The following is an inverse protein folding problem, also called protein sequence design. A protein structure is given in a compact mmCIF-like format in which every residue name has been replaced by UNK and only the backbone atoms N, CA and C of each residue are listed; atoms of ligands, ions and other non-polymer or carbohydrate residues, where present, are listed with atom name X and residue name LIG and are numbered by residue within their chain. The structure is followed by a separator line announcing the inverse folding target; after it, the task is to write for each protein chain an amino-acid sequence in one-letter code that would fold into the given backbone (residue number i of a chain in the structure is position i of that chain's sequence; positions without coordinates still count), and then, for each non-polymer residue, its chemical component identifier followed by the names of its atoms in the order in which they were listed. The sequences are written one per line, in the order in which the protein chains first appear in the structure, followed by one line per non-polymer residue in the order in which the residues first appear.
data_IF_622804398272
#
_entry.id   IF_622804398272
#
_cell.length_a   1.000
_cell.length_b   1.000
_cell.length_c   1.000
_cell.angle_alpha   90.00
_cell.angle_beta   90.00
_cell.angle_gamma   90.00
#
_symmetry.space_group_name_H-M   'P 1'
#
loop_
_entity.id
_entity.type
_entity.pdbx_description
1 polymer ?
#
# COMPACT_ATOMS: atom_id res chain seq x y z
N UNK A 1 2.33 -22.24 17.68
CA UNK A 1 1.28 -21.21 17.91
C UNK A 1 2.06 -19.77 18.67
N UNK A 2 2.76 -20.41 19.67
CA UNK A 2 3.52 -19.23 20.01
C UNK A 2 4.96 -19.01 19.58
N UNK A 3 5.51 -19.37 18.74
CA UNK A 3 6.60 -19.16 17.93
C UNK A 3 5.76 -18.43 16.67
N UNK A 4 5.28 -18.50 16.21
CA UNK A 4 4.79 -17.58 15.36
C UNK A 4 4.17 -15.84 15.77
N UNK A 5 3.78 -16.45 16.95
CA UNK A 5 2.86 -15.15 17.83
C UNK A 5 4.05 -14.43 17.65
N UNK A 6 5.24 -14.61 18.32
CA UNK A 6 6.52 -13.85 18.60
C UNK A 6 6.80 -13.36 17.72
N UNK A 7 7.32 -14.25 16.11
CA UNK A 7 7.53 -13.94 15.00
C UNK A 7 7.34 -12.67 14.49
N UNK A 8 5.46 -12.73 14.65
CA UNK A 8 4.83 -11.47 13.73
C UNK A 8 4.77 -10.80 15.10
N UNK A 9 5.30 -9.93 16.37
CA UNK A 9 5.30 -9.64 17.10
C UNK A 9 3.81 -9.21 18.52
N UNK A 10 3.23 -11.02 18.60
CA UNK A 10 1.45 -10.81 18.15
C UNK A 10 2.09 -11.04 19.83
N UNK A 11 1.18 -9.68 21.04
CA UNK A 11 1.49 -10.35 22.27
C UNK A 11 -0.28 -10.27 22.88
N UNK A 12 -1.08 -9.41 21.68
CA UNK A 12 -2.65 -9.30 22.16
C UNK A 12 -3.26 -8.90 21.63
N UNK A 13 -4.61 -9.75 21.67
CA UNK A 13 -5.43 -9.27 20.63
C UNK A 13 -5.27 -7.47 19.65
N UNK A 14 -4.92 -6.58 20.47
CA UNK A 14 -4.91 -5.62 19.49
C UNK A 14 -3.78 -5.95 18.01
N UNK A 15 -2.20 -6.81 19.14
CA UNK A 15 -1.32 -6.49 17.47
C UNK A 15 -2.06 -7.28 17.13
N UNK A 16 -2.86 -8.36 16.92
CA UNK A 16 -3.21 -9.46 15.85
C UNK A 16 -4.17 -8.28 15.11
N UNK A 17 -5.01 -7.85 15.47
CA UNK A 17 -6.02 -6.66 14.73
C UNK A 17 -4.68 -6.04 13.72
N UNK A 18 -3.41 -5.18 13.94
CA UNK A 18 -2.63 -4.39 13.62
C UNK A 18 -1.79 -5.21 12.40
N UNK A 19 -1.94 -6.68 12.47
CA UNK A 19 -1.07 -7.55 11.85
C UNK A 19 -1.97 -7.90 10.50
N UNK A 20 -3.36 -7.70 10.90
CA UNK A 20 -4.01 -8.52 10.08
C UNK A 20 -4.46 -7.17 8.52
N UNK A 21 -4.67 -5.90 9.75
CA UNK A 21 -4.89 -4.68 8.48
C UNK A 21 -3.40 -4.00 7.82
N UNK A 22 -2.22 -4.72 8.71
CA UNK A 22 -1.33 -4.44 7.66
C UNK A 22 -0.85 -5.26 6.55
N UNK A 23 -1.61 -6.47 7.08
CA UNK A 23 -0.96 -7.23 5.58
C UNK A 23 -2.28 -6.87 4.68
N UNK A 24 -3.71 -6.54 4.76
CA UNK A 24 -4.23 -6.14 4.21
C UNK A 24 -4.13 -5.16 3.06
N UNK A 25 -3.59 -4.37 3.78
CA UNK A 25 -2.41 -2.90 3.32
C UNK A 25 -1.76 -3.31 1.95
N UNK A 26 -0.93 -4.45 2.51
CA UNK A 26 0.00 -4.89 1.83
C UNK A 26 -0.54 -5.51 0.63
N UNK A 27 -1.46 -6.36 0.83
CA UNK A 27 -2.16 -7.11 -0.50
C UNK A 27 -2.89 -5.76 -1.31
N UNK A 28 -3.48 -5.00 -0.56
CA UNK A 28 -4.02 -4.03 -1.74
C UNK A 28 -2.97 -3.24 -2.24
N UNK A 29 -2.02 -2.35 -1.39
CA UNK A 29 -0.45 -1.67 -2.11
C UNK A 29 0.01 -3.14 -3.37
N UNK A 30 -0.12 -3.94 -3.31
CA UNK A 30 0.73 -5.01 -4.23
C UNK A 30 -0.32 -5.49 -5.34
N UNK A 31 -1.91 -5.15 -5.36
CA UNK A 31 -2.44 -5.09 -6.08
C UNK A 31 -2.26 -4.42 -7.65
N UNK A 32 -1.50 -2.93 -6.80
CA UNK A 32 -1.10 -2.15 -8.09
C UNK A 32 -0.78 -2.36 -9.46
N UNK A 33 0.88 -3.08 -8.63
CA UNK A 33 1.35 -4.21 -10.02
C UNK A 33 0.82 -5.03 -10.74
N UNK A 34 0.05 -5.53 -10.03
CA UNK A 34 -0.78 -7.17 -10.48
C UNK A 34 -1.70 -6.24 -12.06
N UNK A 35 -2.15 -5.04 -11.29
CA UNK A 35 -3.46 -4.63 -12.58
C UNK A 35 -2.69 -3.53 -13.46
N UNK A 36 -1.40 -2.91 -13.01
CA UNK A 36 -0.20 -2.51 -13.94
C UNK A 36 -0.18 -3.77 -15.38
N UNK A 37 0.27 -4.50 -14.47
CA UNK A 37 1.28 -5.52 -15.54
C UNK A 37 -0.01 -6.18 -16.55
N UNK A 38 -1.06 -6.69 -15.73
CA UNK A 38 -2.69 -6.97 -16.38
C UNK A 38 -2.49 -6.01 -18.16
N UNK A 39 -2.55 -4.62 -17.60
CA UNK A 39 -2.99 -3.60 -18.06
C UNK A 39 -2.09 -3.85 -19.58
N UNK A 40 -0.83 -3.48 -19.07
CA UNK A 40 0.46 -3.26 -20.04
C UNK A 40 0.67 -4.81 -20.75
N UNK A 41 -0.07 -6.02 -20.61
CA UNK A 41 0.04 -7.34 -21.17
C UNK A 41 -1.11 -7.01 -22.31
N UNK A 42 -2.10 -6.77 -21.31
CA UNK A 42 -3.37 -6.71 -22.46
C UNK A 42 -3.49 -5.51 -23.56
N UNK A 43 -2.68 -4.47 -23.71
CA UNK A 43 -2.14 -3.40 -25.21
C UNK A 43 -0.95 -3.63 -25.45
N UNK A 44 -0.20 -4.56 -24.96
CA UNK A 44 1.56 -5.10 -25.44
C UNK A 44 2.46 -3.87 -25.21
N UNK A 45 2.30 -2.88 -24.41
CA UNK A 45 3.04 -1.67 -24.28
C UNK A 45 2.88 -1.39 -22.59
N UNK A 46 4.01 -0.57 -21.95
CA UNK A 46 3.88 0.19 -20.43
C UNK A 46 2.95 0.88 -20.48
N UNK A 47 1.82 0.63 -19.47
CA UNK A 47 0.65 1.18 -19.51
C UNK A 47 0.16 0.96 -17.95
N UNK A 48 0.39 2.30 -17.30
CA UNK A 48 -0.34 2.70 -15.63
C UNK A 48 -1.52 3.02 -15.61
N UNK A 49 -2.51 2.31 -15.37
CA UNK A 49 -4.14 2.46 -15.29
C UNK A 49 -4.17 3.62 -13.98
N UNK A 50 -5.52 4.34 -13.94
CA UNK A 50 -5.54 5.15 -13.38
C UNK A 50 -5.95 4.48 -12.06
N UNK A 51 -6.77 3.44 -12.01
CA UNK A 51 -6.91 2.58 -11.08
C UNK A 51 -5.32 2.26 -9.79
N UNK A 52 -4.43 2.02 -10.46
CA UNK A 52 -3.01 1.68 -9.84
C UNK A 52 -2.57 2.85 -8.68
N UNK A 53 -3.27 4.07 -9.32
CA UNK A 53 -3.08 5.63 -8.25
C UNK A 53 -3.46 5.37 -7.37
N UNK A 54 -5.42 4.66 -7.43
CA UNK A 54 -6.07 4.86 -6.20
C UNK A 54 -5.82 3.51 -5.34
N UNK A 55 -5.24 2.65 -5.95
CA UNK A 55 -4.93 0.96 -4.91
C UNK A 55 -3.61 2.02 -4.21
N UNK A 56 -2.38 2.89 -4.79
CA UNK A 56 -1.44 3.26 -4.44
C UNK A 56 -1.85 4.19 -2.99
N UNK A 57 -3.12 5.02 -3.66
CA UNK A 57 -2.70 5.99 -2.83
C UNK A 57 -3.78 5.16 -1.07
N UNK A 58 -4.88 4.28 -1.47
CA UNK A 58 -5.71 3.74 -0.39
C UNK A 58 -4.88 2.45 0.12
N UNK A 59 -3.88 1.77 -0.20
CA UNK A 59 -2.46 0.49 0.10
C UNK A 59 -1.71 1.71 0.66
N UNK A 60 -1.23 2.63 0.46
CA UNK A 60 -0.39 3.55 1.06
C UNK A 60 -0.85 4.25 2.19
N UNK A 61 -1.70 4.98 2.54
CA UNK A 61 -2.38 5.56 4.06
C UNK A 61 -2.34 3.83 4.95
N UNK A 62 -2.98 2.86 4.13
CA UNK A 62 -3.11 1.90 5.59
C UNK A 62 -1.93 1.83 5.79
N UNK A 63 -0.69 1.45 5.03
CA UNK A 63 0.65 0.88 5.38
C UNK A 63 1.03 2.17 6.19
N UNK A 64 0.96 3.33 5.89
CA UNK A 64 1.33 4.33 6.79
C UNK A 64 0.97 4.64 8.39
N UNK A 65 -0.38 4.24 8.48
CA UNK A 65 -0.74 3.92 9.61
C UNK A 65 -0.24 2.87 10.53
N UNK A 66 -0.24 1.94 9.68
CA UNK A 66 0.25 0.49 10.35
C UNK A 66 1.40 1.34 10.86
N UNK A 67 2.20 1.61 9.86
CA UNK A 67 3.66 1.73 10.23
C UNK A 67 3.46 3.14 11.48
N UNK A 68 3.31 3.61 11.65
CA UNK A 68 2.68 4.86 12.62
C UNK A 68 2.53 4.27 14.24
N UNK A 69 1.51 2.81 14.04
CA UNK A 69 1.12 2.41 15.26
C UNK A 69 2.11 1.25 15.81
N UNK A 70 2.97 0.85 14.78
CA UNK A 70 3.84 0.09 14.96
C UNK A 70 5.42 0.27 15.19
N UNK A 71 5.74 1.82 14.66
CA UNK A 71 7.01 2.71 15.12
C UNK A 71 7.59 2.17 14.06
N UNK A 72 7.69 1.72 13.01
CA UNK A 72 8.11 1.11 11.54
C UNK A 72 8.59 3.01 11.11
N UNK A 73 9.97 3.54 11.52
CA UNK A 73 10.18 5.31 10.53
C UNK A 73 10.16 4.78 9.12
N UNK A 74 10.99 3.35 8.66
CA UNK A 74 10.76 2.84 7.46
C UNK A 74 9.67 3.11 6.34
N UNK A 75 9.19 2.47 7.02
CA UNK A 75 7.37 2.60 6.77
C UNK A 75 6.83 3.91 6.22
N UNK A 76 6.82 4.69 7.51
CA UNK A 76 6.57 5.96 7.44
C UNK A 76 6.92 7.04 6.23
N UNK A 77 8.03 6.71 6.82
CA UNK A 77 9.38 7.63 5.49
C UNK A 77 8.93 7.43 3.82
N UNK A 78 8.78 6.41 3.70
CA UNK A 78 8.54 5.61 2.55
C UNK A 78 7.09 5.88 2.05
N UNK A 79 5.74 5.78 2.80
CA UNK A 79 4.90 5.77 2.45
C UNK A 79 4.33 7.37 2.44
N UNK A 80 4.72 7.93 3.60
CA UNK A 80 4.70 9.50 3.45
C UNK A 80 4.65 9.98 1.79
N UNK A 81 6.26 10.28 2.14
CA UNK A 81 6.65 10.48 0.60
C UNK A 81 6.24 9.99 -0.76
N UNK A 82 5.28 8.47 -0.85
CA UNK A 82 4.86 7.50 -2.06
C UNK A 82 3.53 8.93 -2.25
N UNK A 83 2.59 8.94 -0.56
CA UNK A 83 1.42 9.50 -1.12
C UNK A 83 1.10 10.83 -1.71
N UNK A 84 2.27 11.74 -0.96
CA UNK A 84 2.80 12.85 -1.87
C UNK A 84 3.08 13.09 -3.31
N UNK A 85 3.26 11.66 -3.89
CA UNK A 85 3.70 11.56 -5.26
C UNK A 85 2.44 11.13 -6.24
N UNK A 86 1.48 9.69 -5.18
CA UNK A 86 0.78 9.34 -5.90
C UNK A 86 -0.49 10.34 -6.01
N UNK A 87 -0.75 11.29 -4.84
CA UNK A 87 -1.56 12.56 -4.98
C UNK A 87 -1.21 13.18 -6.08
N UNK A 88 -0.02 13.76 -6.41
CA UNK A 88 -0.04 14.42 -7.54
C UNK A 88 0.11 13.94 -8.78
N UNK A 89 -0.11 12.56 -9.03
CA UNK A 89 0.16 12.00 -10.05
C UNK A 89 -1.94 12.37 -10.73
N UNK A 90 -2.18 11.65 -9.37
CA UNK A 90 -4.07 11.61 -9.67
C UNK A 90 -4.73 13.49 -9.83
N UNK A 91 -3.81 13.93 -9.30
CA UNK A 91 -4.24 15.42 -9.73
C UNK A 91 -3.61 16.29 -10.92
N UNK A 92 -3.02 15.15 -11.78
CA UNK A 92 -2.48 15.79 -13.17
C UNK A 92 -2.91 14.89 -13.48
N UNK A 93 -3.61 13.82 -13.69
CA UNK A 93 -5.00 12.99 -14.35
C UNK A 93 -6.12 13.41 -14.24
N UNK A 94 -6.85 14.05 -13.34
CA UNK A 94 -7.98 14.55 -13.53
C UNK A 94 -8.00 16.31 -13.39
N UNK A 95 -7.05 16.72 -13.42
CA UNK A 95 -6.85 18.44 -13.88
C UNK A 95 -6.71 18.50 -15.07
N UNK A 96 -6.01 17.83 -16.16
CA UNK A 96 -5.46 17.89 -17.68
C UNK A 96 -6.64 18.41 -18.41
N UNK A 97 -8.13 18.14 -18.24
CA UNK A 97 -8.68 18.34 -18.88
C UNK A 97 -8.82 19.51 -19.15
#
# INVERSE_FOLDING_TARGET
MTQLMEYFRIETQSDLIWLILGLSAQLMFSARFLIQWISSEKQRKSVIPNAFWWFSIVGGLMLLVYGIERGEPVIILGQSLGIVIYARNLWFIYASD
#
